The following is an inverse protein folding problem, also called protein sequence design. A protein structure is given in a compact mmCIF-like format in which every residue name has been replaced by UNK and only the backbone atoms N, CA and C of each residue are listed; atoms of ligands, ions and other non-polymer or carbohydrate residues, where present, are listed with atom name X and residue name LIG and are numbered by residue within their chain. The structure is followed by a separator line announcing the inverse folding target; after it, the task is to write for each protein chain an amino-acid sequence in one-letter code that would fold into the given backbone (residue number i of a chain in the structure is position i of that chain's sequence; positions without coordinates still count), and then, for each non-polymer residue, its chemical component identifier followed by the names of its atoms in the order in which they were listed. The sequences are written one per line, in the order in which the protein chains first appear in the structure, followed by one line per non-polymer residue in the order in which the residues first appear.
data_IF_173741121669
#
_entry.id   IF_173741121669
#
_cell.length_a   1.000
_cell.length_b   1.000
_cell.length_c   1.000
_cell.angle_alpha   90.00
_cell.angle_beta   90.00
_cell.angle_gamma   90.00
#
_symmetry.space_group_name_H-M   'P 1'
#
loop_
_entity.id
_entity.type
_entity.pdbx_description
1 polymer ?
#
# COMPACT_ATOMS: atom_id res chain seq x y z
N UNK A 1 22.86 29.71 0.96
CA UNK A 1 22.24 28.76 -0.11
C UNK A 1 20.50 29.09 0.21
N UNK A 2 20.08 29.71 -0.75
CA UNK A 2 18.16 29.83 -0.99
C UNK A 2 17.67 29.06 -1.14
N UNK A 3 16.90 28.22 0.08
CA UNK A 3 15.92 27.19 -0.17
C UNK A 3 15.38 26.85 1.48
N UNK A 4 14.58 26.12 1.68
CA UNK A 4 13.92 25.92 2.97
C UNK A 4 14.99 24.60 3.77
N UNK A 5 15.51 24.89 4.88
CA UNK A 5 16.12 24.02 5.88
C UNK A 5 15.01 22.76 6.05
N UNK A 6 15.50 21.49 6.64
CA UNK A 6 15.39 20.48 7.08
C UNK A 6 14.05 21.22 8.26
N UNK A 7 14.18 21.84 9.13
CA UNK A 7 13.36 22.35 10.11
C UNK A 7 12.27 23.16 9.26
N UNK A 8 12.35 24.05 8.70
CA UNK A 8 11.32 24.52 7.54
C UNK A 8 10.37 23.20 6.99
N UNK A 9 10.96 22.61 6.55
CA UNK A 9 10.04 21.33 5.81
C UNK A 9 9.50 20.81 6.70
N UNK A 10 10.36 20.40 8.36
CA UNK A 10 9.46 19.62 9.26
C UNK A 10 8.73 20.84 9.47
N UNK A 11 8.15 22.00 10.18
CA UNK A 11 7.15 22.94 10.18
C UNK A 11 6.20 22.52 9.06
N UNK A 12 6.44 22.56 8.15
CA UNK A 12 5.46 22.67 7.06
C UNK A 12 4.78 21.26 6.60
N UNK A 13 5.34 20.26 7.12
CA UNK A 13 4.60 18.71 7.39
C UNK A 13 3.89 18.79 8.44
N UNK A 14 4.44 19.45 9.21
CA UNK A 14 3.34 18.97 10.99
C UNK A 14 2.08 20.28 10.54
N UNK A 15 2.48 20.95 9.89
CA UNK A 15 0.93 22.32 10.04
C UNK A 15 0.05 21.47 8.69
N UNK A 16 0.84 20.83 7.38
CA UNK A 16 0.70 20.10 6.69
C UNK A 16 -0.96 18.66 6.81
N UNK A 17 -0.28 18.04 8.17
CA UNK A 17 -0.66 17.32 8.93
C UNK A 17 -1.83 17.25 10.06
N UNK A 18 -1.81 18.62 10.52
CA UNK A 18 -2.47 18.88 11.74
C UNK A 18 -3.83 19.28 11.51
N UNK A 19 -4.15 19.45 10.26
CA UNK A 19 -5.17 19.82 9.65
C UNK A 19 -5.95 18.39 9.17
N UNK A 20 -5.99 17.20 9.49
CA UNK A 20 -6.97 15.97 9.44
C UNK A 20 -8.45 15.87 9.54
N UNK A 21 -9.01 17.25 9.65
CA UNK A 21 -10.24 16.85 10.24
C UNK A 21 -11.76 17.17 9.04
N UNK A 22 -12.30 16.27 8.72
CA UNK A 22 -13.66 15.52 7.61
C UNK A 22 -14.96 16.08 8.50
N UNK A 23 -15.84 16.09 7.34
CA UNK A 23 -17.34 16.28 7.67
C UNK A 23 -18.39 15.08 7.38
N UNK A 24 -18.75 14.37 8.24
CA UNK A 24 -19.54 13.24 7.48
C UNK A 24 -21.21 13.71 8.60
N UNK A 25 -22.11 13.23 7.87
CA UNK A 25 -23.29 13.90 8.25
C UNK A 25 -23.46 14.71 9.52
N UNK A 26 -23.16 15.99 8.73
CA UNK A 26 -23.22 16.86 9.46
C UNK A 26 -22.34 17.48 10.97
N UNK A 27 -21.28 16.24 11.16
CA UNK A 27 -20.25 15.93 12.29
C UNK A 27 -19.37 15.98 11.54
N UNK A 28 -18.32 16.79 12.29
CA UNK A 28 -16.92 17.17 12.46
C UNK A 28 -15.92 15.86 12.58
N UNK A 29 -15.06 15.46 12.36
CA UNK A 29 -14.40 14.12 12.88
C UNK A 29 -13.03 14.60 12.89
N UNK A 30 -12.10 14.07 13.75
CA UNK A 30 -10.75 14.38 13.50
C UNK A 30 -9.79 13.18 13.48
N UNK A 31 -9.31 13.08 12.40
CA UNK A 31 -8.03 11.43 11.91
C UNK A 31 -7.19 11.89 12.82
N UNK A 32 -7.55 10.95 14.23
CA UNK A 32 -6.16 10.67 15.37
C UNK A 32 -4.92 10.31 14.57
N UNK A 33 -5.15 8.83 13.79
CA UNK A 33 -3.73 8.39 13.91
C UNK A 33 -3.80 8.04 11.85
N UNK A 34 -2.79 7.88 11.35
CA UNK A 34 -2.48 7.40 10.00
C UNK A 34 -3.08 9.01 9.34
N UNK A 35 -2.51 9.08 7.73
CA UNK A 35 -2.43 10.13 6.76
C UNK A 35 -4.00 10.19 6.73
N UNK A 36 -4.74 11.09 6.29
CA UNK A 36 -6.39 11.34 5.62
C UNK A 36 -5.81 11.19 3.88
N UNK A 37 -6.64 10.31 3.39
CA UNK A 37 -6.99 10.59 1.47
C UNK A 37 -7.54 11.64 1.42
N UNK A 38 -6.76 11.97 0.50
CA UNK A 38 -6.67 13.11 -0.51
C UNK A 38 -6.15 14.65 -0.02
N UNK A 39 -5.31 14.04 0.74
CA UNK A 39 -3.97 14.74 1.72
C UNK A 39 -2.75 14.87 0.16
N UNK A 40 -2.37 15.24 -0.54
CA UNK A 40 -1.43 15.46 -1.39
C UNK A 40 -0.18 15.22 -1.06
N UNK A 41 0.40 15.00 -0.22
CA UNK A 41 1.63 14.89 0.44
C UNK A 41 0.76 13.14 1.67
N UNK A 42 0.21 12.64 1.50
CA UNK A 42 0.04 11.61 2.26
C UNK A 42 0.41 10.16 0.86
N UNK A 43 0.68 10.27 0.00
CA UNK A 43 1.56 8.96 -0.79
C UNK A 43 2.35 8.75 -0.70
N UNK A 44 3.27 10.34 -0.33
CA UNK A 44 4.74 10.29 -0.64
C UNK A 44 4.80 9.94 1.29
N UNK A 45 4.65 10.40 2.25
CA UNK A 45 4.66 9.78 3.56
C UNK A 45 4.39 8.51 3.59
N UNK A 46 3.19 8.04 3.02
CA UNK A 46 3.24 6.35 3.05
C UNK A 46 3.97 5.95 2.22
N UNK A 47 4.55 6.28 1.46
CA UNK A 47 5.96 5.38 0.79
C UNK A 47 7.32 5.61 1.97
N UNK A 48 7.25 6.45 2.02
CA UNK A 48 8.53 6.46 2.75
C UNK A 48 8.49 5.39 4.52
N UNK A 49 7.13 5.64 4.74
CA UNK A 49 6.77 4.93 6.23
C UNK A 49 6.96 3.97 5.52
N UNK A 50 6.38 3.01 4.10
CA UNK A 50 6.30 2.12 4.18
C UNK A 50 7.72 1.13 3.93
N UNK A 51 8.53 2.35 3.28
CA UNK A 51 10.09 1.86 2.81
C UNK A 51 10.81 1.46 4.41
N UNK A 52 10.58 2.49 5.15
CA UNK A 52 11.38 2.40 6.37
C UNK A 52 10.98 0.62 7.10
N UNK A 53 9.85 0.32 6.90
CA UNK A 53 9.19 -1.20 7.71
C UNK A 53 9.60 -2.17 7.18
N UNK A 54 9.37 -2.25 5.30
CA UNK A 54 10.45 -2.75 4.36
C UNK A 54 11.41 -3.16 4.34
N UNK A 55 12.50 -2.79 4.67
CA UNK A 55 13.86 -2.58 4.86
C UNK A 55 14.70 -3.05 6.24
N UNK A 56 13.48 -3.31 7.12
CA UNK A 56 14.12 -3.38 8.44
C UNK A 56 13.05 -4.88 8.82
N UNK A 57 12.13 -5.76 7.29
CA UNK A 57 11.74 -7.02 7.61
C UNK A 57 12.26 -7.56 6.44
N UNK A 58 12.53 -7.34 5.66
CA UNK A 58 12.86 -8.10 4.04
C UNK A 58 14.45 -8.92 4.80
N UNK A 59 14.00 -10.45 3.95
CA UNK A 59 15.26 -11.60 4.80
C UNK A 59 15.94 -12.10 3.47
N UNK A 60 17.05 -12.81 4.09
CA UNK A 60 17.96 -13.64 2.90
C UNK A 60 17.47 -14.36 2.34
N UNK A 61 16.53 -14.33 0.75
CA UNK A 61 16.25 -15.68 0.53
C UNK A 61 14.72 -14.53 -0.71
N UNK A 62 14.37 -12.94 -0.32
CA UNK A 62 13.42 -12.67 -1.12
C UNK A 62 14.09 -12.63 -2.36
N UNK A 63 14.02 -13.13 -3.35
CA UNK A 63 14.56 -13.05 -4.90
C UNK A 63 13.90 -11.61 -5.59
N UNK A 64 12.64 -11.21 -4.92
CA UNK A 64 12.41 -10.04 -5.78
C UNK A 64 11.27 -9.39 -4.54
N UNK A 65 11.04 -8.21 -5.14
CA UNK A 65 10.28 -7.42 -3.84
C UNK A 65 9.92 -6.20 -4.73
N UNK A 66 8.99 -5.65 -5.34
CA UNK A 66 8.23 -4.73 -5.62
C UNK A 66 6.39 -3.87 -5.10
N UNK A 67 6.87 -2.73 -4.80
CA UNK A 67 5.58 -2.46 -4.22
C UNK A 67 5.13 -1.06 -5.22
N UNK A 68 3.83 -1.18 -5.46
CA UNK A 68 2.89 -0.30 -6.07
C UNK A 68 1.95 0.06 -5.11
N UNK A 69 2.53 1.54 -4.36
CA UNK A 69 1.47 2.02 -3.40
C UNK A 69 1.50 1.05 -2.27
N UNK A 70 0.37 0.23 -2.12
CA UNK A 70 0.01 -0.55 -1.04
C UNK A 70 -0.02 -1.76 -1.43
N UNK A 71 -0.07 -1.92 -2.87
CA UNK A 71 0.37 -3.73 -3.34
C UNK A 71 1.29 -3.91 -3.56
N UNK A 72 1.96 -5.34 -2.94
CA UNK A 72 3.37 -5.85 -3.09
C UNK A 72 3.34 -6.98 -4.46
N UNK A 73 4.59 -7.00 -5.15
CA UNK A 73 4.74 -8.38 -5.40
C UNK A 73 6.01 -8.88 -5.02
N UNK A 74 6.31 -10.15 -4.48
CA UNK A 74 6.89 -10.73 -4.08
C UNK A 74 7.04 -12.20 -4.46
N UNK A 75 8.74 -12.74 -4.60
CA UNK A 75 9.01 -13.41 -4.86
C UNK A 75 10.13 -14.05 -3.82
N UNK A 76 10.07 -15.06 -3.30
CA UNK A 76 10.96 -15.81 -2.33
C UNK A 76 11.44 -17.26 -2.76
N UNK A 77 12.72 -17.56 -2.33
CA UNK A 77 13.35 -18.76 -2.70
C UNK A 77 12.25 -20.28 -2.32
N UNK A 78 11.82 -19.73 -1.34
CA UNK A 78 10.60 -21.37 -1.00
C UNK A 78 9.62 -20.43 0.10
N UNK A 79 8.18 -21.07 -0.17
CA UNK A 79 6.88 -20.26 0.77
C UNK A 79 7.62 -19.88 2.37
N UNK A 80 8.19 -20.53 3.02
CA UNK A 80 8.39 -20.56 4.28
C UNK A 80 9.13 -19.03 4.24
N UNK A 81 10.57 -18.91 3.22
CA UNK A 81 10.75 -17.69 3.39
C UNK A 81 9.49 -16.42 3.32
N UNK A 82 8.85 -16.19 2.52
CA UNK A 82 7.43 -15.67 2.15
C UNK A 82 7.17 -15.33 2.81
N UNK A 83 6.77 -16.35 3.65
CA UNK A 83 5.23 -16.13 5.08
C UNK A 83 6.70 -15.75 6.52
N UNK A 84 7.94 -16.32 6.85
CA UNK A 84 8.60 -15.38 7.84
C UNK A 84 8.70 -14.11 7.15
N UNK A 85 8.78 -13.56 6.24
CA UNK A 85 8.77 -11.60 5.69
C UNK A 85 7.77 -11.64 6.40
N UNK A 86 6.84 -11.73 6.22
CA UNK A 86 5.28 -11.67 6.13
C UNK A 86 5.31 -11.43 7.16
N UNK A 87 5.74 -12.47 8.41
CA UNK A 87 5.10 -12.57 9.88
C UNK A 87 6.53 -11.03 10.46
N UNK A 88 7.53 -11.03 10.01
CA UNK A 88 8.53 -9.83 10.18
C UNK A 88 7.89 -8.67 10.02
N UNK A 89 7.46 -7.97 8.61
CA UNK A 89 6.21 -7.34 8.49
C UNK A 89 5.15 -6.75 9.46
N UNK A 90 4.42 -8.24 9.57
CA UNK A 90 3.20 -7.49 10.30
C UNK A 90 3.54 -7.29 12.24
N UNK A 91 5.32 -7.54 12.36
CA UNK A 91 5.77 -7.10 14.04
C UNK A 91 6.24 -5.82 14.04
N UNK A 92 6.38 -5.15 12.85
CA UNK A 92 6.88 -3.88 12.97
C UNK A 92 6.16 -2.52 13.45
N UNK A 93 4.82 -2.57 13.26
CA UNK A 93 4.20 -1.78 13.28
C UNK A 93 2.40 -2.29 14.01
N UNK A 94 1.92 -1.95 15.23
CA UNK A 94 0.67 -2.55 15.36
C UNK A 94 -0.65 -2.71 15.19
N UNK A 95 -0.40 -1.24 13.90
CA UNK A 95 -1.82 -0.54 13.39
C UNK A 95 -1.87 -0.81 11.68
N UNK A 96 -0.24 -1.49 11.74
CA UNK A 96 -0.36 -2.08 9.78
C UNK A 96 -0.39 -3.37 10.22
N UNK A 97 -0.97 -3.65 9.32
CA UNK A 97 -1.05 -5.75 8.60
C UNK A 97 -1.09 -5.63 6.87
N UNK A 98 0.00 -6.81 7.07
CA UNK A 98 0.15 -7.04 5.55
C UNK A 98 -0.31 -7.90 5.54
N UNK A 99 -0.93 -8.29 4.07
CA UNK A 99 -1.81 -9.82 4.05
C UNK A 99 -0.93 -10.39 2.53
N UNK A 100 -1.16 -11.66 2.54
CA UNK A 100 -0.67 -12.20 1.40
C UNK A 100 -1.28 -13.55 0.74
N UNK A 101 -1.72 -13.20 -0.48
CA UNK A 101 -1.99 -14.01 -1.52
C UNK A 101 -0.91 -15.15 -2.07
N UNK A 102 -1.42 -15.78 -2.41
CA UNK A 102 -0.76 -17.45 -2.99
C UNK A 102 -1.20 -17.62 -4.39
N UNK A 103 -0.56 -17.99 -5.57
CA UNK A 103 -0.82 -18.20 -6.74
C UNK A 103 -1.91 -19.06 -6.69
N UNK A 104 -2.98 -19.04 -7.80
CA UNK A 104 -4.12 -20.42 -7.48
C UNK A 104 -3.55 -21.44 -8.21
N UNK A 105 -4.70 -22.54 -8.08
CA UNK A 105 -4.29 -23.57 -8.68
C UNK A 105 -4.09 -24.12 -10.34
N UNK A 106 -4.09 -22.72 -10.95
CA UNK A 106 -3.64 -22.59 -12.36
C UNK A 106 -2.21 -22.09 -12.40
N UNK A 107 -1.59 -21.83 -11.29
CA UNK A 107 -0.31 -20.92 -11.37
C UNK A 107 -0.41 -19.20 -11.06
N UNK A 108 -1.33 -18.97 -11.51
CA UNK A 108 -1.60 -17.63 -11.80
C UNK A 108 -1.93 -16.81 -10.14
N UNK A 109 -1.31 -15.77 -10.30
CA UNK A 109 -1.55 -14.61 -8.74
C UNK A 109 -2.04 -13.62 -9.28
N UNK A 110 -3.15 -13.27 -9.24
CA UNK A 110 -3.64 -11.64 -9.19
C UNK A 110 -2.89 -10.22 -9.02
N UNK A 111 -2.13 -9.65 -9.71
CA UNK A 111 -1.57 -8.63 -9.20
C UNK A 111 -2.21 -6.90 -9.95
N UNK A 112 -2.53 -6.31 -9.04
CA UNK A 112 -3.39 -4.71 -9.83
C UNK A 112 -4.18 -5.39 -11.15
N UNK A 113 -3.89 -4.98 -12.36
CA UNK A 113 -5.15 -5.35 -13.23
C UNK A 113 -4.92 -6.62 -14.31
N UNK A 114 -3.59 -7.25 -13.47
CA UNK A 114 -3.44 -8.54 -13.92
C UNK A 114 -2.98 -9.37 -13.27
N UNK A 115 -2.79 -10.83 -14.08
CA UNK A 115 -2.66 -12.08 -12.92
C UNK A 115 -1.10 -12.50 -13.86
N UNK A 116 -0.44 -12.60 -12.94
CA UNK A 116 1.02 -13.08 -13.41
C UNK A 116 1.57 -14.65 -13.09
N UNK A 117 1.78 -15.63 -13.91
CA UNK A 117 2.58 -16.65 -13.54
C UNK A 117 3.78 -16.64 -14.41
N UNK A 118 4.50 -17.95 -13.21
CA UNK A 118 5.97 -17.96 -14.30
C UNK A 118 6.13 -19.32 -14.36
N UNK A 119 6.57 -20.22 -16.22
CA UNK A 119 6.49 -21.07 -16.30
C UNK A 119 7.38 -21.11 -17.17
N UNK A 120 8.31 -22.25 -17.04
CA UNK A 120 9.35 -22.41 -17.67
C UNK A 120 10.42 -21.38 -18.22
N UNK A 121 10.78 -20.86 -17.26
CA UNK A 121 11.43 -19.46 -17.42
C UNK A 121 11.53 -18.31 -18.02
N UNK A 122 9.59 -18.52 -18.31
CA UNK A 122 9.18 -17.15 -18.88
C UNK A 122 7.44 -17.27 -17.74
N UNK A 123 7.94 -15.60 -18.53
CA UNK A 123 6.01 -14.96 -17.62
C UNK A 123 5.04 -14.74 -18.44
N UNK A 124 4.17 -15.27 -17.75
CA UNK A 124 2.51 -15.22 -18.83
C UNK A 124 2.11 -14.06 -18.42
N UNK A 125 1.29 -13.24 -18.57
CA UNK A 125 0.77 -12.43 -18.18
C UNK A 125 -0.35 -11.87 -18.94
N UNK A 126 -1.68 -12.40 -17.87
CA UNK A 126 -2.96 -11.87 -18.73
C UNK A 126 -3.83 -10.72 -18.07
N UNK A 127 -4.43 -10.01 -18.61
CA UNK A 127 -5.40 -9.16 -18.25
C UNK A 127 -6.46 -9.72 -17.07
N UNK A 128 -6.54 -9.19 -16.17
CA UNK A 128 -7.07 -9.56 -14.67
C UNK A 128 -8.14 -8.14 -14.44
N UNK A 129 -9.42 -8.59 -14.05
CA UNK A 129 -10.37 -7.41 -13.77
C UNK A 129 -10.68 -8.48 -12.38
N UNK A 130 -10.51 -8.00 -11.33
CA UNK A 130 -11.04 -8.06 -10.01
C UNK A 130 -12.70 -7.85 -9.87
N UNK A 131 -13.00 -8.86 -9.44
CA UNK A 131 -14.80 -9.08 -9.31
C UNK A 131 -14.59 -7.74 -8.36
N UNK A 132 -15.65 -7.22 -9.11
CA UNK A 132 -16.57 -6.01 -8.45
C UNK A 132 -16.86 -6.64 -6.68
N UNK A 133 -16.34 -5.31 -6.11
CA UNK A 133 -16.34 -5.60 -4.49
C UNK A 133 -17.97 -5.30 -4.04
N UNK A 134 -18.91 -5.84 -4.91
CA UNK A 134 -20.64 -5.20 -5.15
C UNK A 134 -20.90 -4.88 -5.85
N UNK A 135 -21.48 -4.60 -6.97
CA UNK A 135 -21.98 -3.33 -8.28
C UNK A 135 -23.14 -2.01 -7.47
N UNK A 136 -22.13 -1.47 -6.43
CA UNK A 136 -22.58 -0.86 -5.57
C UNK A 136 -21.91 0.48 -6.74
N UNK A 137 -22.71 1.27 -7.77
CA UNK A 137 -22.78 2.04 -8.91
C UNK A 137 -23.10 3.28 -7.84
N UNK A 138 -22.11 4.13 -7.25
CA UNK A 138 -22.23 5.50 -6.62
C UNK A 138 -23.28 6.62 -7.96
N UNK A 139 -24.34 6.70 -7.33
CA UNK A 139 -25.86 7.54 -7.69
C UNK A 139 -24.63 8.87 -8.96
N UNK A 140 -24.98 9.23 -9.86
CA UNK A 140 -24.00 9.86 -10.79
C UNK A 140 -24.17 11.55 -9.85
N UNK A 141 -25.27 11.90 -9.27
CA UNK A 141 -25.56 13.25 -8.43
C UNK A 141 -24.63 12.81 -7.11
N UNK A 142 -24.01 11.96 -6.56
CA UNK A 142 -23.19 11.53 -5.47
C UNK A 142 -22.04 12.38 -5.58
N UNK A 143 -22.26 13.63 -4.39
CA UNK A 143 -21.28 14.46 -4.80
C UNK A 143 -19.21 13.99 -4.57
N UNK A 144 -19.54 12.96 -4.87
CA UNK A 144 -18.02 11.83 -4.37
C UNK A 144 -16.77 12.73 -5.24
N UNK A 145 -15.75 13.20 -4.56
CA UNK A 145 -14.75 13.65 -5.16
C UNK A 145 -14.41 12.39 -6.27
N UNK A 146 -13.79 12.93 -7.72
CA UNK A 146 -13.53 12.47 -8.11
C UNK A 146 -11.73 12.20 -7.64
#
# INVERSE_FOLDING_TARGET
MWGFSNNDIEILLEATLACNVFRFNNTFYAQKRGLAMGIRIAPLLAIVFLDHIEKASLTNGIIFYKRYIDDVFAIGSSLSVVTSTLAKLNSMDVNIRFTMEEPGKDGFLPFLNTRVRFCNRRSEIRWHRKAPSKNIMLHSRSAHPM
#
